data_IF_558387662314
#
_entry.id   IF_558387662314
#
_cell.length_a   1.000
_cell.length_b   1.000
_cell.length_c   1.000
_cell.angle_alpha   90.00
_cell.angle_beta   90.00
_cell.angle_gamma   90.00
#
_symmetry.space_group_name_H-M   'P 1'
#
loop_
_entity.id
_entity.type
_entity.pdbx_description
1 polymer ?
#
# COMPACT_ATOMS: atom_id res chain seq x y z
N UNK A 1 -4.55 -15.03 18.79
CA UNK A 1 -3.53 -14.00 17.24
C UNK A 1 -4.20 -14.12 16.17
N UNK A 2 -4.65 -12.75 15.44
CA UNK A 2 -4.86 -13.41 13.85
C UNK A 2 -3.68 -12.73 13.45
N UNK A 3 -2.56 -13.23 13.19
CA UNK A 3 -1.55 -12.92 12.51
C UNK A 3 -1.79 -12.53 10.94
N UNK A 4 -1.17 -11.88 9.98
CA UNK A 4 -1.18 -11.60 8.81
C UNK A 4 -0.42 -12.22 8.19
N UNK A 5 -0.81 -12.24 6.80
CA UNK A 5 0.73 -13.11 6.15
C UNK A 5 2.35 -12.02 5.72
N UNK A 6 1.79 -11.05 5.65
CA UNK A 6 3.14 -9.47 5.60
C UNK A 6 3.33 -9.65 7.11
N UNK A 7 2.39 -9.71 8.36
CA UNK A 7 2.72 -8.84 9.42
C UNK A 7 2.18 -10.05 10.86
N UNK A 8 3.48 -11.13 10.91
CA UNK A 8 2.99 -12.04 11.81
C UNK A 8 2.58 -11.41 13.36
N UNK A 9 2.86 -10.34 13.71
CA UNK A 9 2.52 -9.62 14.79
C UNK A 9 1.62 -8.64 14.79
N UNK A 10 0.43 -8.93 13.86
CA UNK A 10 -0.28 -7.66 13.48
C UNK A 10 -1.49 -7.36 14.54
N UNK A 11 -1.48 -7.88 15.65
CA UNK A 11 -2.74 -7.75 16.61
C UNK A 11 -1.55 -6.86 17.40
N UNK A 12 -0.11 -6.60 18.15
CA UNK A 12 0.50 -5.98 18.79
C UNK A 12 1.29 -5.37 17.41
N UNK A 13 0.76 -4.80 17.08
CA UNK A 13 1.29 -3.99 16.01
C UNK A 13 -0.15 -2.54 16.44
N UNK A 14 -1.15 -3.14 15.69
CA UNK A 14 -2.37 -2.33 16.10
C UNK A 14 -2.60 -2.04 17.72
N UNK A 15 -2.26 -2.89 18.45
CA UNK A 15 -2.56 -2.24 19.82
C UNK A 15 -1.70 -1.81 20.61
N UNK A 16 -0.12 -1.20 19.63
CA UNK A 16 0.69 -0.44 20.14
C UNK A 16 -0.06 1.02 19.24
N UNK A 17 -0.06 0.80 18.00
CA UNK A 17 -0.69 2.06 17.33
C UNK A 17 -2.39 2.43 18.19
N UNK A 18 -2.80 1.72 18.23
CA UNK A 18 -3.81 2.04 19.39
C UNK A 18 -3.57 3.26 20.00
N UNK A 19 -2.92 2.95 21.04
CA UNK A 19 -2.24 3.58 22.38
C UNK A 19 -1.41 4.94 21.94
N UNK A 20 -0.95 4.62 20.74
CA UNK A 20 0.16 5.77 20.81
C UNK A 20 -0.97 6.88 20.11
N UNK A 21 -1.87 6.40 19.13
CA UNK A 21 -3.30 7.31 18.51
C UNK A 21 -4.29 8.30 19.54
N UNK A 22 -4.00 7.42 20.63
CA UNK A 22 -5.14 7.72 21.76
C UNK A 22 -3.59 8.87 22.99
N UNK A 23 -2.49 8.94 22.33
CA UNK A 23 -1.96 10.13 23.16
C UNK A 23 -1.04 8.93 24.06
N UNK A 24 -1.14 7.58 24.64
CA UNK A 24 -0.52 6.92 25.63
C UNK A 24 1.20 6.77 24.87
N UNK A 25 1.60 6.26 26.05
CA UNK A 25 3.41 6.09 25.49
C UNK A 25 3.49 4.29 25.50
N UNK A 26 4.35 4.17 24.31
CA UNK A 26 4.76 3.02 23.89
C UNK A 26 6.36 2.49 24.30
N UNK A 27 7.05 3.33 24.60
CA UNK A 27 8.49 3.28 25.45
C UNK A 27 9.39 3.79 24.15
N UNK A 28 8.88 4.33 23.02
CA UNK A 28 9.67 5.04 22.17
C UNK A 28 8.44 5.81 20.87
N UNK A 29 9.41 6.51 20.15
CA UNK A 29 8.16 7.18 18.72
C UNK A 29 7.98 5.90 17.96
N UNK A 30 6.49 6.08 17.36
CA UNK A 30 5.76 5.14 16.83
C UNK A 30 6.78 5.43 15.18
N UNK A 31 6.91 4.22 14.71
CA UNK A 31 7.82 4.34 13.67
C UNK A 31 7.66 3.16 12.36
N UNK A 32 7.75 4.11 11.09
CA UNK A 32 7.16 3.45 10.16
C UNK A 32 8.69 2.41 9.07
N UNK A 33 9.13 1.28 9.54
CA UNK A 33 10.03 0.92 8.88
C UNK A 33 10.09 0.19 7.81
N UNK A 34 10.64 0.06 6.53
CA UNK A 34 10.51 -0.79 5.78
C UNK A 34 12.04 -1.43 4.95
N UNK A 35 11.42 -2.15 4.54
CA UNK A 35 13.10 -3.23 4.06
C UNK A 35 12.36 -3.91 3.03
N UNK A 36 13.35 -3.97 2.16
CA UNK A 36 13.43 -5.13 0.79
C UNK A 36 13.61 -6.97 1.65
N UNK A 37 12.93 -7.30 1.22
CA UNK A 37 13.09 -8.80 1.55
C UNK A 37 14.05 -9.50 0.73
N UNK A 38 14.99 -10.25 1.31
CA UNK A 38 15.85 -10.72 0.50
C UNK A 38 15.09 -12.01 -1.04
N UNK A 39 14.40 -12.37 -0.45
CA UNK A 39 13.17 -13.56 -0.86
C UNK A 39 12.03 -13.06 -1.05
N UNK A 40 11.06 -13.10 -1.90
CA UNK A 40 9.58 -12.85 -1.44
C UNK A 40 9.38 -13.82 -0.80
N UNK A 41 8.11 -13.80 0.08
CA UNK A 41 7.29 -14.53 0.69
C UNK A 41 6.40 -15.13 0.46
N UNK A 42 6.15 -15.09 -1.38
CA UNK A 42 5.08 -15.45 -1.95
C UNK A 42 5.41 -15.47 -3.34
N UNK A 43 4.85 -16.48 -4.37
CA UNK A 43 5.45 -16.69 -5.24
C UNK A 43 4.14 -15.62 -6.42
N UNK A 44 4.48 -14.39 -6.78
CA UNK A 44 2.89 -13.66 -7.36
C UNK A 44 3.58 -13.55 -9.00
N UNK A 45 2.66 -13.51 -10.30
CA UNK A 45 3.14 -13.60 -11.42
C UNK A 45 3.68 -12.09 -11.36
N UNK A 46 5.02 -11.91 -12.33
CA UNK A 46 5.04 -10.49 -13.23
C UNK A 46 3.80 -10.66 -14.09
N UNK A 47 2.69 -9.23 -14.11
CA UNK A 47 1.96 -8.55 -14.94
C UNK A 47 2.51 -7.67 -15.75
N UNK A 48 2.77 -7.60 -16.68
CA UNK A 48 3.35 -6.45 -17.69
C UNK A 48 2.51 -5.66 -17.45
N UNK A 49 3.74 -4.10 -18.13
CA UNK A 49 2.92 -2.50 -17.35
C UNK A 49 2.04 -2.81 -18.79
N UNK A 50 0.44 -2.15 -18.55
CA UNK A 50 -0.37 -1.76 -19.81
C UNK A 50 0.11 -0.54 -20.70
N UNK A 51 -0.48 -0.95 -21.84
CA UNK A 51 -0.34 0.24 -22.52
C UNK A 51 -0.87 1.43 -22.08
N UNK A 52 0.00 2.31 -22.42
CA UNK A 52 -0.68 4.26 -21.75
C UNK A 52 -0.56 4.12 -20.09
N UNK A 53 0.41 3.53 -19.50
CA UNK A 53 0.46 3.59 -17.89
C UNK A 53 1.61 4.80 -17.76
N UNK A 54 1.08 5.85 -17.00
CA UNK A 54 2.19 6.91 -17.96
C UNK A 54 2.40 7.65 -16.08
N UNK A 55 1.79 7.21 -15.20
CA UNK A 55 1.80 7.40 -13.89
C UNK A 55 1.67 6.45 -12.67
N UNK A 56 2.56 6.22 -11.28
CA UNK A 56 2.18 5.19 -10.61
C UNK A 56 0.68 5.66 -9.96
N UNK A 57 0.19 6.48 -9.78
CA UNK A 57 -1.44 6.78 -9.69
C UNK A 57 -2.32 6.56 -11.10
N UNK A 58 -2.06 5.85 -11.98
CA UNK A 58 -3.08 5.40 -12.99
C UNK A 58 -4.11 4.97 -12.71
N UNK A 59 -5.37 4.86 -13.48
CA UNK A 59 -6.24 3.66 -12.79
C UNK A 59 -6.73 3.35 -13.79
N UNK A 60 -5.85 3.49 -15.20
CA UNK A 60 -6.35 2.77 -16.39
C UNK A 60 -6.56 1.16 -16.55
N UNK A 61 -5.79 0.37 -14.95
CA UNK A 61 -5.80 -1.20 -15.18
C UNK A 61 -5.98 -2.03 -13.66
N UNK A 62 -6.98 -2.22 -13.72
CA UNK A 62 -7.11 -2.68 -12.22
C UNK A 62 -6.05 -3.90 -11.29
N UNK A 63 -6.40 -4.38 -12.61
CA UNK A 63 -5.68 -6.02 -12.33
C UNK A 63 -3.98 -5.54 -12.43
N UNK A 64 -3.67 -4.41 -13.10
CA UNK A 64 -2.32 -4.03 -12.80
C UNK A 64 -1.93 -3.49 -11.58
N UNK A 65 -2.68 -2.43 -10.99
CA UNK A 65 -2.38 -2.40 -9.30
C UNK A 65 -2.58 -3.40 -8.80
N UNK A 66 -3.46 -4.20 -8.55
CA UNK A 66 -3.80 -5.23 -7.72
C UNK A 66 -2.37 -5.77 -7.51
N UNK A 67 -1.76 -6.22 -9.16
CA UNK A 67 -0.77 -6.95 -9.39
C UNK A 67 0.76 -6.06 -8.70
N UNK A 68 0.87 -4.66 -8.86
CA UNK A 68 1.54 -3.91 -7.94
C UNK A 68 1.34 -4.21 -6.57
N UNK A 69 0.55 -4.12 -5.86
CA UNK A 69 0.06 -4.01 -4.75
C UNK A 69 0.62 -5.17 -3.99
N UNK A 70 0.24 -6.01 -4.36
CA UNK A 70 0.72 -7.88 -3.73
C UNK A 70 2.56 -7.97 -3.94
N UNK A 71 2.85 -7.58 -5.23
CA UNK A 71 4.03 -7.56 -5.17
C UNK A 71 5.03 -6.89 -4.47
N UNK A 72 4.40 -5.63 -3.79
CA UNK A 72 5.46 -4.41 -2.88
C UNK A 72 5.14 -5.21 -1.57
N UNK A 73 3.89 -6.22 -1.47
CA UNK A 73 3.37 -6.49 -0.04
C UNK A 73 4.51 -7.79 -0.01
N UNK A 74 5.07 -8.50 -1.02
CA UNK A 74 5.89 -10.31 -0.73
C UNK A 74 6.90 -9.78 -0.76
N UNK A 75 7.66 -8.89 -0.92
CA UNK A 75 9.03 -8.44 -0.77
C UNK A 75 9.37 -7.38 0.07
N UNK A 76 8.77 -7.01 0.63
CA UNK A 76 8.74 -6.01 1.66
C UNK A 76 8.66 -6.58 2.84
N UNK A 77 9.76 -6.36 3.85
CA UNK A 77 9.70 -6.55 5.34
C UNK A 77 8.96 -4.86 6.19
N UNK A 78 7.97 -5.11 6.93
CA UNK A 78 7.04 -4.37 7.65
C UNK A 78 7.49 -4.41 8.81
N UNK A 79 8.07 -3.31 9.71
CA UNK A 79 8.74 -2.94 11.11
C UNK A 79 8.37 -2.20 11.87
N UNK A 80 8.60 -2.92 12.97
CA UNK A 80 8.17 -1.66 13.90
C UNK A 80 6.35 -1.54 14.14
N UNK A 81 5.84 -0.56 13.58
CA UNK A 81 4.33 0.02 13.37
C UNK A 81 4.01 -0.26 12.01
N UNK A 82 5.09 -0.28 10.96
CA UNK A 82 4.54 -0.67 9.59
C UNK A 82 3.72 -1.34 9.33
N UNK A 83 2.83 -1.14 8.80
CA UNK A 83 2.12 -2.68 7.93
C UNK A 83 1.73 -2.22 6.67
N UNK A 84 1.61 -3.73 5.86
CA UNK A 84 0.67 -3.70 4.63
C UNK A 84 -0.42 -2.63 4.43
N UNK A 85 -0.18 -1.52 3.41
CA UNK A 85 -1.48 -0.88 3.30
C UNK A 85 -1.36 -0.36 1.64
N UNK A 86 -2.00 -0.41 1.41
CA UNK A 86 -2.57 0.06 -0.56
C UNK A 86 -4.24 -0.07 -0.47
N UNK A 87 -3.75 1.30 -1.14
CA UNK A 87 -5.30 2.14 -2.02
C UNK A 87 -5.46 1.87 -3.44
N UNK A 88 -6.64 1.42 -4.08
CA UNK A 88 -6.55 1.32 -5.52
C UNK A 88 -7.24 2.53 -5.56
N UNK A 89 -7.01 3.68 -4.33
CA UNK A 89 -7.74 5.11 -4.69
C UNK A 89 -7.71 5.79 -6.05
N UNK A 90 -8.55 6.59 -6.75
CA UNK A 90 -8.22 7.32 -8.25
C UNK A 90 -7.88 8.25 -8.27
N UNK A 91 -6.70 8.82 -6.77
CA UNK A 91 -5.90 9.77 -7.57
C UNK A 91 -7.20 11.44 -6.40
N UNK A 92 -6.29 12.60 -6.21
CA UNK A 92 -6.52 13.28 -5.31
C UNK A 92 -8.24 13.46 -5.83
N UNK A 93 -8.72 13.43 -6.94
CA UNK A 93 -10.36 13.40 -7.39
C UNK A 93 -11.29 12.34 -7.32
N UNK A 94 -10.81 11.42 -7.00
CA UNK A 94 -11.56 9.94 -7.07
C UNK A 94 -13.22 10.53 -6.94
N UNK A 95 -13.63 11.82 -5.63
CA UNK A 95 -14.46 12.34 -5.83
C UNK A 95 -15.43 12.62 -6.79
N UNK A 96 -14.53 13.69 -7.77
CA UNK A 96 -15.28 14.18 -8.83
C UNK A 96 -15.35 13.14 -10.09
N UNK A 97 -14.45 12.22 -10.15
CA UNK A 97 -14.74 10.36 -10.81
C UNK A 97 -15.82 9.54 -10.80
N UNK A 98 -16.25 9.70 -9.34
CA UNK A 98 -17.14 8.93 -8.78
C UNK A 98 -18.50 9.76 -8.85
N UNK A 99 -18.50 10.79 -9.08
CA UNK A 99 -19.58 12.17 -9.55
C UNK A 99 -19.58 12.30 -11.45
N UNK A 100 -19.23 11.50 -12.13
CA UNK A 100 -19.30 11.22 -13.10
C UNK A 100 -18.09 12.06 -14.21
N UNK A 101 -17.03 12.76 -13.52
CA UNK A 101 -16.48 13.61 -14.56
C UNK A 101 -14.88 12.23 -15.39
N UNK A 102 -14.71 12.97 -16.30
CA UNK A 102 -13.34 12.28 -16.65
C UNK A 102 -12.30 12.91 -16.76
N UNK A 103 -11.35 11.85 -15.91
CA UNK A 103 -10.02 12.03 -15.86
C UNK A 103 -9.45 11.62 -16.69
N UNK A 104 -8.16 12.99 -17.61
CA UNK A 104 -7.11 12.53 -18.24
C UNK A 104 -5.59 12.37 -17.97
N UNK A 105 -5.25 11.53 -17.88
CA UNK A 105 -4.00 10.72 -17.32
C UNK A 105 -2.63 11.40 -18.28
N UNK A 106 -2.08 12.58 -17.58
CA UNK A 106 -1.02 12.93 -18.29
C UNK A 106 0.77 12.58 -17.11
N UNK A 107 2.00 12.88 -18.27
CA UNK A 107 2.94 12.81 -17.79
C UNK A 107 3.26 13.89 -16.63
N UNK A 108 3.46 13.93 -15.00
CA UNK A 108 3.91 15.12 -14.39
C UNK A 108 2.99 15.79 -13.41
N UNK A 109 1.69 15.30 -14.17
CA UNK A 109 0.32 15.47 -12.69
C UNK A 109 0.15 14.27 -12.21
N UNK A 110 -0.30 14.36 -10.82
CA UNK A 110 -1.39 13.43 -10.20
C UNK A 110 -2.67 12.90 -10.91
N UNK A 111 -2.71 13.20 -12.31
CA UNK A 111 -3.62 12.63 -12.98
C UNK A 111 -2.93 12.61 -14.16
#
# INVERSE_FOLDING_TARGET
MGGLLYREDMDEVRERLTIWWNGGDIGRPAMQIYAPRPEPIERIPIMPQPDGWVTNYSTKNFEYRVNLAARACINTYYLAEAVPAFSPDLAPNCLALYLGCSGVEKSGSVW
#
